data_IF_658089961751
#
_entry.id   IF_658089961751
#
_cell.length_a   1.000
_cell.length_b   1.000
_cell.length_c   1.000
_cell.angle_alpha   90.00
_cell.angle_beta   90.00
_cell.angle_gamma   90.00
#
_symmetry.space_group_name_H-M   'P 1'
#
loop_
_entity.id
_entity.type
_entity.pdbx_description
1 polymer ?
#
# COMPACT_ATOMS: atom_id res chain seq x y z
N UNK A 1 -1.93 -12.57 -6.42
CA UNK A 1 -0.91 -13.12 -4.90
C UNK A 1 -1.46 -12.46 -3.50
N UNK A 2 -1.38 -13.24 -2.91
CA UNK A 2 -1.99 -12.31 -1.26
C UNK A 2 -1.36 -11.63 -1.02
N UNK A 3 -2.19 -10.42 -0.25
CA UNK A 3 -1.46 -9.30 -0.03
C UNK A 3 -0.43 -9.75 1.43
N UNK A 4 -1.14 -10.85 2.10
CA UNK A 4 0.41 -11.24 2.84
C UNK A 4 1.93 -11.85 2.83
N UNK A 5 1.56 -12.66 1.72
CA UNK A 5 2.73 -13.03 0.67
C UNK A 5 3.80 -11.40 0.90
N UNK A 6 2.95 -10.87 -0.52
CA UNK A 6 3.61 -9.30 -0.50
C UNK A 6 3.94 -8.53 0.55
N UNK A 7 3.76 -8.21 1.48
CA UNK A 7 4.11 -7.83 2.60
C UNK A 7 5.26 -8.33 3.61
N UNK A 8 5.19 -9.89 3.36
CA UNK A 8 6.32 -10.68 3.77
C UNK A 8 7.56 -10.29 2.95
N UNK A 9 6.95 -10.22 1.83
CA UNK A 9 8.26 -9.77 0.47
C UNK A 9 8.76 -8.72 0.69
N UNK A 10 7.63 -7.68 0.78
CA UNK A 10 8.53 -6.59 1.14
C UNK A 10 9.29 -6.28 2.72
N UNK A 11 9.18 -6.77 3.59
CA UNK A 11 9.93 -7.00 4.92
C UNK A 11 11.28 -8.06 4.56
N UNK A 12 11.18 -8.27 3.13
CA UNK A 12 12.40 -9.19 2.91
C UNK A 12 12.20 -10.58 4.57
N UNK A 13 11.05 -11.11 4.17
CA UNK A 13 11.06 -12.14 4.79
C UNK A 13 10.45 -13.15 4.39
N UNK A 14 10.92 -14.96 4.14
CA UNK A 14 10.51 -15.75 3.71
C UNK A 14 8.87 -16.35 4.36
N UNK A 15 9.16 -15.86 5.70
CA UNK A 15 8.16 -16.90 6.70
C UNK A 15 8.00 -15.64 8.22
N UNK A 16 6.68 -16.20 8.49
CA UNK A 16 6.61 -14.96 9.81
C UNK A 16 7.37 -15.58 11.17
N UNK A 17 7.85 -14.69 11.77
CA UNK A 17 8.77 -14.52 13.03
C UNK A 17 7.97 -15.35 13.93
N UNK A 18 8.33 -16.32 14.63
CA UNK A 18 7.49 -17.72 15.50
C UNK A 18 7.90 -17.08 16.72
N UNK A 19 7.39 -16.59 17.34
CA UNK A 19 7.05 -15.76 18.71
C UNK A 19 6.78 -16.48 20.28
N UNK A 20 6.62 -16.78 21.30
CA UNK A 20 6.29 -17.11 22.55
C UNK A 20 5.01 -16.73 22.61
N UNK A 21 3.95 -17.45 22.59
CA UNK A 21 2.76 -16.73 23.04
C UNK A 21 2.24 -16.00 24.27
N UNK A 22 1.78 -14.98 23.65
CA UNK A 22 2.11 -13.77 24.43
C UNK A 22 3.39 -12.57 24.77
N UNK A 23 4.44 -12.92 24.12
CA UNK A 23 5.92 -12.49 24.31
C UNK A 23 5.67 -11.29 24.35
N UNK A 24 4.59 -10.44 23.59
CA UNK A 24 4.66 -9.40 22.80
C UNK A 24 3.53 -8.10 23.30
N UNK A 25 2.80 -8.76 24.20
CA UNK A 25 1.48 -8.06 24.72
C UNK A 25 2.09 -6.90 25.71
N UNK A 26 2.81 -6.88 26.75
CA UNK A 26 3.72 -5.77 27.44
C UNK A 26 3.81 -5.04 26.94
N UNK A 27 5.31 -5.03 25.71
CA UNK A 27 5.68 -4.73 24.61
C UNK A 27 4.61 -3.36 23.77
N UNK A 28 3.31 -4.38 23.55
CA UNK A 28 2.67 -3.98 22.69
C UNK A 28 1.94 -2.55 23.50
N UNK A 29 1.69 -2.90 24.62
CA UNK A 29 0.62 -2.00 25.58
C UNK A 29 1.51 -1.07 25.75
N UNK A 30 2.60 -1.26 26.43
CA UNK A 30 4.07 0.13 26.11
C UNK A 30 3.82 0.80 25.35
N UNK A 31 3.92 0.20 24.24
CA UNK A 31 4.07 1.05 22.84
C UNK A 31 2.77 1.85 22.90
N UNK A 32 2.08 1.24 22.64
CA UNK A 32 0.31 2.02 22.64
C UNK A 32 0.36 3.66 23.66
N UNK A 33 0.41 2.97 24.49
CA UNK A 33 0.66 4.05 25.77
C UNK A 33 1.50 5.09 25.79
N UNK A 34 2.75 4.77 25.41
CA UNK A 34 3.44 5.76 25.23
C UNK A 34 3.15 6.73 24.12
N UNK A 35 2.79 5.81 22.71
CA UNK A 35 2.72 6.71 21.39
C UNK A 35 1.29 7.84 21.40
N UNK A 36 0.42 7.21 22.30
CA UNK A 36 -1.32 7.84 22.57
C UNK A 36 -0.92 9.17 23.37
N UNK A 37 -0.20 9.18 24.44
CA UNK A 37 0.48 10.35 24.81
C UNK A 37 0.84 11.42 24.30
N UNK A 38 1.92 10.76 23.32
CA UNK A 38 2.92 11.79 22.56
C UNK A 38 1.89 12.55 21.41
N UNK A 39 0.97 11.71 20.70
CA UNK A 39 0.00 12.15 20.04
C UNK A 39 -1.07 13.12 20.44
N UNK A 40 -1.94 12.92 21.61
CA UNK A 40 -2.01 14.35 22.31
C UNK A 40 -1.25 15.20 22.84
N UNK A 41 -0.21 15.45 23.09
CA UNK A 41 0.77 16.70 23.46
C UNK A 41 0.68 17.29 21.92
N UNK A 42 0.94 16.28 20.60
CA UNK A 42 1.19 16.99 19.53
C UNK A 42 0.34 17.36 19.09
N UNK A 43 -0.79 17.29 19.22
CA UNK A 43 -2.25 17.70 19.29
C UNK A 43 -2.48 19.26 19.47
N UNK A 44 -2.10 19.37 20.84
CA UNK A 44 -2.48 20.44 20.74
C UNK A 44 -1.61 21.43 20.59
N UNK A 45 -0.67 21.36 19.79
CA UNK A 45 0.46 22.41 19.47
C UNK A 45 0.01 22.44 17.28
N UNK A 46 -1.02 21.76 16.88
CA UNK A 46 -1.42 21.92 15.62
C UNK A 46 -2.19 22.65 15.00
N UNK A 47 -2.42 23.74 14.16
CA UNK A 47 -3.05 24.57 13.73
C UNK A 47 -3.55 23.89 12.36
N UNK A 48 -4.81 24.15 12.10
CA UNK A 48 -5.71 23.02 10.90
C UNK A 48 -4.67 24.10 9.75
N UNK A 49 -4.22 22.94 8.71
CA UNK A 49 -3.95 23.16 7.65
C UNK A 49 -5.30 22.43 6.77
N UNK A 50 -6.09 23.51 5.35
CA UNK A 50 -7.14 22.95 4.93
C UNK A 50 -5.85 22.39 3.43
N UNK A 51 -6.18 21.31 3.57
CA UNK A 51 -5.99 20.21 2.02
C UNK A 51 -7.34 20.55 1.27
N UNK A 52 -6.97 21.20 -0.13
CA UNK A 52 -7.71 21.26 -1.04
C UNK A 52 -8.44 19.88 -1.83
N UNK A 53 -9.16 19.53 -1.56
CA UNK A 53 -9.31 18.34 -2.90
C UNK A 53 -9.31 18.94 -4.43
N UNK A 54 -8.16 17.85 -4.98
CA UNK A 54 -8.52 17.83 -6.20
C UNK A 54 -8.92 17.28 -6.96
N UNK A 55 -10.62 17.53 -7.16
CA UNK A 55 -11.41 16.74 -8.10
C UNK A 55 -11.17 17.46 -9.26
N UNK A 56 -10.82 16.34 -10.40
CA UNK A 56 -10.74 16.62 -11.97
C UNK A 56 -12.66 15.74 -11.97
N UNK A 57 -13.00 16.70 -12.29
CA UNK A 57 -13.99 16.35 -13.31
C UNK A 57 -14.14 17.28 -14.79
N UNK A 58 -14.24 16.63 -15.68
CA UNK A 58 -15.05 15.48 -16.52
C UNK A 58 -15.06 16.20 -17.89
N UNK A 59 -15.46 14.94 -18.97
CA UNK A 59 -15.55 15.63 -20.01
C UNK A 59 -15.44 14.09 -21.35
N UNK A 60 -16.35 13.56 -21.39
CA UNK A 60 -16.68 12.24 -22.04
C UNK A 60 -17.78 11.49 -22.27
N UNK A 61 -18.54 11.35 -22.28
CA UNK A 61 -19.74 10.23 -23.11
C UNK A 61 -19.26 9.44 -23.42
N UNK A 62 -18.94 8.07 -22.61
CA UNK A 62 -17.96 6.91 -23.11
C UNK A 62 -18.72 6.18 -21.69
N UNK A 63 -18.88 4.91 -22.43
CA UNK A 63 -18.94 3.65 -21.90
C UNK A 63 -17.40 3.48 -21.12
N UNK A 64 -16.49 4.42 -20.85
CA UNK A 64 -15.21 4.21 -20.98
C UNK A 64 -14.67 3.67 -19.09
N UNK A 65 -13.35 2.83 -19.48
CA UNK A 65 -12.86 2.25 -18.14
C UNK A 65 -12.12 3.54 -17.39
N UNK A 66 -12.20 3.79 -16.38
CA UNK A 66 -11.54 4.57 -15.84
C UNK A 66 -10.55 4.33 -14.95
N UNK A 67 -9.70 4.73 -14.29
CA UNK A 67 -8.82 4.53 -13.08
C UNK A 67 -9.28 4.59 -11.95
N UNK A 68 -9.61 3.11 -10.89
CA UNK A 68 -10.40 3.06 -10.03
C UNK A 68 -9.30 2.76 -8.95
N UNK A 69 -8.84 4.18 -7.90
CA UNK A 69 -7.78 3.88 -6.25
C UNK A 69 -9.15 3.11 -5.78
N UNK A 70 -8.31 1.96 -5.23
CA UNK A 70 -9.43 1.12 -4.39
C UNK A 70 -8.70 1.42 -2.70
N UNK A 71 -8.60 1.63 -1.98
CA UNK A 71 -8.21 2.43 -0.86
C UNK A 71 -8.82 1.16 0.43
N UNK A 72 -7.77 0.13 0.79
CA UNK A 72 -8.00 -0.77 1.95
C UNK A 72 -7.16 -0.52 3.09
N UNK A 73 -7.67 -1.01 4.45
CA UNK A 73 -7.22 -0.75 5.64
C UNK A 73 -6.96 -1.95 6.00
N UNK A 74 -5.88 -2.78 6.47
CA UNK A 74 -5.55 -3.90 7.02
C UNK A 74 -5.04 -3.70 8.42
N UNK A 75 -5.58 -5.09 9.35
CA UNK A 75 -5.50 -4.46 10.74
C UNK A 75 -4.08 -5.70 10.70
N UNK A 76 -3.06 -5.80 11.43
CA UNK A 76 -2.07 -6.49 11.78
C UNK A 76 -2.71 -8.15 12.34
N UNK A 77 -3.89 -7.55 13.65
CA UNK A 77 -4.38 -8.55 13.72
C UNK A 77 -5.63 -9.64 12.82
N UNK A 78 -6.06 -9.07 11.91
CA UNK A 78 -6.74 -9.66 10.81
C UNK A 78 -5.46 -10.86 10.01
N UNK A 79 -4.23 -9.95 9.80
CA UNK A 79 -3.19 -10.92 9.38
C UNK A 79 -2.14 -12.47 10.43
N UNK A 80 -3.15 -12.33 11.76
CA UNK A 80 -2.31 -12.27 12.79
C UNK A 80 -1.01 -12.68 13.41
N UNK A 81 -1.00 -11.39 12.74
CA UNK A 81 0.99 -10.40 12.94
C UNK A 81 1.11 -9.84 14.40
N UNK A 82 -0.15 -9.98 14.99
CA UNK A 82 -0.23 -9.01 16.22
C UNK A 82 0.00 -10.14 16.70
N UNK A 83 0.67 -11.49 16.88
CA UNK A 83 1.91 -11.56 17.77
C UNK A 83 3.44 -11.31 17.15
N UNK A 84 3.84 -10.92 16.54
CA UNK A 84 5.46 -10.63 16.53
C UNK A 84 5.36 -8.74 15.75
N UNK A 85 4.25 -7.87 15.00
CA UNK A 85 4.26 -6.57 14.79
C UNK A 85 4.16 -6.00 16.10
N UNK A 86 4.93 -4.78 16.42
CA UNK A 86 4.75 -3.79 17.14
C UNK A 86 3.71 -2.71 16.54
N UNK A 87 4.28 -2.33 15.43
CA UNK A 87 3.74 -1.25 14.74
C UNK A 87 4.22 -1.23 13.49
N UNK A 88 2.76 -0.58 12.52
CA UNK A 88 1.69 -0.34 13.15
C UNK A 88 0.29 -1.22 13.29
N UNK A 89 -0.65 -0.60 13.91
CA UNK A 89 -1.32 -1.40 14.04
C UNK A 89 -2.47 -1.95 13.26
N UNK A 90 -2.36 -1.41 12.27
CA UNK A 90 -2.95 -1.01 10.58
C UNK A 90 -1.72 -0.58 9.53
N UNK A 91 -2.28 -1.20 8.51
CA UNK A 91 -1.74 -0.67 6.95
C UNK A 91 -2.66 0.15 6.63
N UNK A 92 -2.89 1.04 5.55
CA UNK A 92 -3.75 1.73 4.57
C UNK A 92 -2.53 1.35 3.39
N UNK A 93 -3.57 1.11 2.15
CA UNK A 93 -2.71 0.38 1.10
C UNK A 93 -3.96 0.95 -0.19
N UNK A 94 -3.43 1.26 -1.16
CA UNK A 94 -4.27 1.28 -2.12
C UNK A 94 -3.90 0.75 -3.69
N UNK A 95 -4.94 0.05 -3.98
CA UNK A 95 -5.10 -0.71 -5.07
C UNK A 95 -5.35 0.00 -6.32
N UNK A 96 -4.86 -0.16 -7.69
CA UNK A 96 -4.89 0.64 -8.72
C UNK A 96 -5.28 -0.28 -9.92
N UNK A 97 -7.05 0.15 -10.00
CA UNK A 97 -7.69 -0.83 -10.93
C UNK A 97 -8.19 -0.63 -12.09
N UNK A 98 -8.33 -1.03 -13.32
CA UNK A 98 -9.57 -0.37 -14.39
C UNK A 98 -10.73 -0.59 -13.85
N UNK A 99 -11.90 0.23 -13.97
CA UNK A 99 -13.51 0.03 -13.40
C UNK A 99 -13.75 0.34 -14.77
N UNK A 100 -15.02 0.02 -14.78
CA UNK A 100 -16.15 0.41 -15.66
C UNK A 100 -17.20 1.31 -14.58
N UNK A 101 -18.23 2.19 -14.85
CA UNK A 101 -18.98 2.38 -14.37
C UNK A 101 -19.88 1.84 -13.13
N UNK A 102 -20.13 0.18 -13.66
CA UNK A 102 -20.92 -0.43 -12.79
C UNK A 102 -19.89 -1.24 -11.74
N UNK A 103 -18.75 -0.58 -11.40
CA UNK A 103 -17.27 -1.33 -10.54
C UNK A 103 -16.86 -2.54 -11.29
N UNK A 104 -16.97 -3.06 -11.71
CA UNK A 104 -16.39 -4.42 -12.21
C UNK A 104 -14.89 -3.72 -12.76
N UNK A 105 -14.30 -4.45 -11.74
CA UNK A 105 -12.76 -4.52 -12.19
C UNK A 105 -12.65 -5.21 -13.68
N UNK A 106 -11.62 -4.50 -14.99
CA UNK A 106 -10.84 -4.74 -15.73
C UNK A 106 -9.82 -5.23 -15.75
N UNK A 107 -9.28 -6.60 -16.05
CA UNK A 107 -8.03 -6.52 -16.89
C UNK A 107 -7.05 -5.94 -17.83
N UNK A 108 -6.20 -5.00 -17.23
CA UNK A 108 -5.51 -4.78 -18.39
C UNK A 108 -4.72 -5.27 -19.65
N UNK A 109 -4.74 -4.84 -20.88
CA UNK A 109 -4.25 -5.82 -21.75
C UNK A 109 -2.62 -5.85 -21.35
N UNK A 110 -2.04 -6.99 -21.45
CA UNK A 110 -0.70 -7.09 -21.58
C UNK A 110 -0.38 -6.52 -22.81
N UNK A 111 0.81 -5.97 -22.82
CA UNK A 111 1.61 -5.61 -23.46
C UNK A 111 2.44 -6.68 -24.24
N UNK A 112 1.88 -7.73 -24.81
CA UNK A 112 2.46 -8.30 -25.75
C UNK A 112 2.34 -8.13 -27.03
N UNK A 113 2.15 -7.58 -27.81
CA UNK A 113 1.76 -7.14 -28.87
C UNK A 113 3.20 -6.90 -30.17
N UNK A 114 3.82 -7.78 -30.87
CA UNK A 114 4.72 -6.96 -31.72
C UNK A 114 4.46 -5.63 -32.44
N UNK A 115 5.45 -5.05 -32.35
CA UNK A 115 5.08 -4.00 -32.71
C UNK A 115 5.06 -3.20 -34.63
N UNK A 116 3.32 -3.56 -34.33
CA UNK A 116 2.80 -2.66 -35.43
C UNK A 116 1.80 -1.98 -35.74
N UNK A 117 0.97 -1.58 -33.91
CA UNK A 117 0.37 -0.27 -33.82
C UNK A 117 0.39 0.64 -32.85
N UNK A 118 1.27 2.06 -32.89
CA UNK A 118 1.85 2.60 -31.67
C UNK A 118 0.67 3.02 -31.60
N UNK A 119 -0.29 3.45 -32.15
CA UNK A 119 -1.97 4.42 -31.94
C UNK A 119 -2.50 3.69 -31.27
N UNK A 120 -3.00 2.77 -30.56
CA UNK A 120 -4.02 2.09 -30.42
C UNK A 120 -3.70 1.57 -28.53
N UNK A 121 -2.60 2.21 -28.08
CA UNK A 121 -2.15 1.29 -26.61
C UNK A 121 -3.01 2.41 -25.60
N UNK A 122 -3.83 1.70 -25.12
CA UNK A 122 -4.80 2.10 -24.14
C UNK A 122 -4.38 2.31 -22.78
N UNK A 123 -4.40 3.64 -22.47
CA UNK A 123 -3.55 3.35 -20.74
C UNK A 123 -4.11 3.01 -19.69
N UNK A 124 -3.29 2.14 -18.85
CA UNK A 124 -3.31 1.04 -17.36
C UNK A 124 -2.67 1.75 -16.45
N UNK A 125 -4.40 1.65 -15.55
CA UNK A 125 -4.72 2.19 -14.32
C UNK A 125 -3.17 1.61 -13.15
N UNK A 126 -2.46 2.40 -13.16
CA UNK A 126 -0.74 2.04 -12.76
C UNK A 126 -0.85 3.47 -10.99
N UNK A 127 -0.19 2.95 -9.91
CA UNK A 127 0.48 3.33 -9.01
C UNK A 127 1.22 4.98 -9.44
N UNK A 128 1.08 6.09 -9.22
CA UNK A 128 1.46 7.06 -9.33
C UNK A 128 2.21 7.85 -8.55
N UNK A 129 2.74 7.10 -7.05
CA UNK A 129 2.89 7.48 -5.75
C UNK A 129 2.84 6.66 -4.90
N UNK A 130 4.25 6.14 -4.46
CA UNK A 130 4.61 5.04 -3.27
C UNK A 130 4.68 6.02 -1.84
N UNK A 131 4.55 5.26 -1.13
CA UNK A 131 5.50 5.80 0.42
C UNK A 131 6.07 4.51 0.91
N UNK A 132 7.04 4.84 2.02
CA UNK A 132 7.70 3.45 2.34
C UNK A 132 7.26 3.89 4.39
N UNK A 133 6.42 2.77 4.56
CA UNK A 133 5.89 2.88 5.47
C UNK A 133 6.84 1.85 6.81
N UNK A 134 7.10 2.41 7.97
CA UNK A 134 8.21 1.62 8.35
C UNK A 134 7.49 1.00 9.56
N UNK A 135 7.75 -0.62 10.00
CA UNK A 135 7.24 -1.74 10.30
C UNK A 135 8.50 -1.88 11.35
N UNK A 136 7.84 -2.00 12.20
CA UNK A 136 8.68 -2.36 13.60
C UNK A 136 8.33 -3.57 14.37
N UNK A 137 8.69 -4.55 14.31
CA UNK A 137 8.70 -5.92 14.42
C UNK A 137 9.81 -6.82 15.92
N UNK A 138 9.89 -7.44 16.19
CA UNK A 138 10.29 -8.78 16.90
C UNK A 138 10.57 -9.72 16.07
N UNK A 139 12.02 -10.10 15.69
CA UNK A 139 12.29 -11.24 14.49
C UNK A 139 12.63 -12.67 15.78
N UNK A 140 12.39 -13.86 15.01
CA UNK A 140 12.84 -14.71 15.92
C UNK A 140 13.95 -15.15 17.06
N UNK A 141 15.13 -14.57 16.74
CA UNK A 141 15.83 -13.81 17.95
C UNK A 141 15.53 -13.21 19.32
N UNK A 142 14.29 -12.59 19.08
CA UNK A 142 14.09 -11.57 19.61
C UNK A 142 14.44 -10.13 20.15
N UNK A 143 15.14 -9.67 18.43
CA UNK A 143 15.91 -8.88 18.41
C UNK A 143 14.83 -7.49 18.20
N UNK A 144 14.75 -6.34 18.31
CA UNK A 144 13.72 -5.45 17.67
C UNK A 144 14.24 -5.34 16.27
N UNK A 145 13.86 -4.89 15.14
CA UNK A 145 13.55 -4.64 13.68
C UNK A 145 12.50 -3.90 13.20
N UNK A 146 13.23 -2.67 12.72
CA UNK A 146 13.07 -1.76 11.65
C UNK A 146 13.25 -1.65 10.59
N UNK A 147 11.85 -2.27 9.74
CA UNK A 147 12.03 -2.22 8.18
C UNK A 147 11.28 -1.50 7.71
N UNK A 148 10.54 -1.62 6.46
CA UNK A 148 9.94 -0.53 5.64
C UNK A 148 9.33 -1.41 4.30
N UNK A 149 8.07 -1.45 4.15
CA UNK A 149 7.59 -1.88 3.13
C UNK A 149 6.80 -0.87 2.61
N UNK A 150 7.28 -0.85 1.03
CA UNK A 150 6.04 -0.04 0.17
C UNK A 150 4.87 0.04 -0.31
N UNK A 151 4.10 1.09 -0.29
CA UNK A 151 2.59 0.96 -0.05
C UNK A 151 2.36 1.61 -1.99
N UNK A 152 1.41 1.54 -2.47
CA UNK A 152 0.96 2.65 -2.87
C UNK A 152 -0.31 3.16 -2.24
N UNK A 153 -0.07 4.81 -2.65
CA UNK A 153 -0.80 6.16 -2.62
C UNK A 153 -1.94 6.73 -3.26
N UNK A 154 -1.67 6.71 -4.45
CA UNK A 154 -2.18 7.28 -5.24
C UNK A 154 -2.28 6.27 -6.85
N UNK A 155 -3.10 6.51 -7.62
CA UNK A 155 -3.54 6.19 -9.14
C UNK A 155 -3.50 6.88 -10.06
N UNK A 156 -2.99 6.58 -11.00
CA UNK A 156 -3.23 7.59 -12.57
C UNK A 156 -3.07 6.35 -13.51
N UNK A 157 -4.01 7.08 -14.77
CA UNK A 157 -3.52 6.41 -16.07
C UNK A 157 -2.32 6.73 -16.64
N UNK A 158 -0.99 5.52 -17.31
CA UNK A 158 -0.01 5.56 -17.19
C UNK A 158 0.36 4.61 -18.87
N UNK A 159 0.93 5.17 -20.18
CA UNK A 159 1.31 4.53 -20.78
C UNK A 159 1.94 2.94 -20.35
N UNK A 160 1.56 1.73 -21.03
CA UNK A 160 2.14 0.90 -19.75
C UNK A 160 3.73 0.86 -19.93
N UNK A 161 4.29 0.38 -18.57
CA UNK A 161 5.95 0.38 -18.22
C UNK A 161 6.75 -0.05 -20.19
N UNK A 162 6.75 0.66 -20.68
CA UNK A 162 8.44 0.46 -21.50
C UNK A 162 9.28 0.20 -20.61
N UNK A 163 9.70 -1.07 -20.09
CA UNK A 163 10.74 -1.36 -19.09
C UNK A 163 12.03 -1.24 -20.04
N UNK A 164 12.75 0.08 -19.57
CA UNK A 164 13.96 0.82 -20.61
C UNK A 164 14.85 -0.35 -20.11
N UNK A 165 14.92 -1.63 -20.87
CA UNK A 165 16.44 -2.11 -20.65
C UNK A 165 17.36 -1.29 -20.97
N UNK A 166 18.44 -0.95 -19.94
CA UNK A 166 19.39 -0.89 -20.21
C UNK A 166 20.45 -1.68 -21.03
N UNK A 167 20.26 -1.77 -22.25
CA UNK A 167 21.30 -2.18 -22.69
C UNK A 167 22.93 -1.61 -22.66
N UNK A 168 24.14 -3.03 -22.47
CA UNK A 168 25.11 -2.35 -22.17
C UNK A 168 26.09 -2.20 -22.89
#
# INVERSE_FOLDING_TARGET
>A
QSIRKGLLRGLNLQTEPRLPVGGLDRVREQWKSTFHTISQSAKDTAVPVVSGDSVSADGGNSTGLRCCPMASEIFMSELGWDSWVIHPASLSIVQCALCNPEQNTVQCPSSHTDAQDADSQVPCCQSTSQEMVPIVYMDESNSLVISSVQVTRSCGCGLGNIQELSEE
#
